data_IF_437142625186
#
_entry.id   IF_437142625186
#
_cell.length_a   1.000
_cell.length_b   1.000
_cell.length_c   1.000
_cell.angle_alpha   90.00
_cell.angle_beta   90.00
_cell.angle_gamma   90.00
#
_symmetry.space_group_name_H-M   'P 1'
#
loop_
_entity.id
_entity.type
_entity.pdbx_description
1 polymer ?
#
# COMPACT_ATOMS: atom_id res chain seq x y z
N UNK A 1 -16.08 22.19 -42.23
CA UNK A 1 -17.20 20.74 -42.66
C UNK A 1 -18.56 21.33 -42.42
N UNK A 2 -19.07 22.02 -41.60
CA UNK A 2 -20.32 21.58 -40.71
C UNK A 2 -21.38 22.46 -42.06
N UNK A 3 -20.79 23.55 -43.08
CA UNK A 3 -21.92 24.52 -43.57
C UNK A 3 -22.50 23.54 -44.61
N UNK A 4 -23.60 24.27 -45.03
CA UNK A 4 -24.50 23.49 -45.74
C UNK A 4 -25.03 22.27 -45.63
N UNK A 5 -25.10 21.72 -44.09
CA UNK A 5 -25.86 20.03 -43.92
C UNK A 5 -25.25 19.29 -44.40
N UNK A 6 -23.33 19.27 -44.88
CA UNK A 6 -22.58 18.11 -44.98
C UNK A 6 -22.71 17.33 -44.37
N UNK A 7 -22.37 16.81 -43.03
CA UNK A 7 -22.26 16.23 -41.80
C UNK A 7 -23.85 15.63 -41.71
N UNK A 8 -24.84 15.60 -41.66
CA UNK A 8 -26.31 15.79 -41.18
C UNK A 8 -26.48 14.25 -41.44
N UNK A 9 -26.54 13.46 -42.48
CA UNK A 9 -26.26 12.54 -42.85
C UNK A 9 -25.43 11.46 -41.84
N UNK A 10 -23.56 11.55 -41.50
CA UNK A 10 -22.71 11.30 -41.46
C UNK A 10 -22.88 11.23 -39.70
N UNK A 11 -23.66 12.49 -39.02
CA UNK A 11 -23.58 12.37 -37.68
C UNK A 11 -24.60 11.72 -36.98
N UNK A 12 -25.61 11.91 -37.62
CA UNK A 12 -26.89 11.06 -37.31
C UNK A 12 -26.56 9.51 -37.23
N UNK A 13 -26.40 9.32 -38.99
CA UNK A 13 -25.96 8.07 -39.10
C UNK A 13 -25.26 7.20 -38.27
N UNK A 14 -24.10 7.72 -38.15
CA UNK A 14 -22.98 7.09 -37.20
C UNK A 14 -23.70 7.17 -35.96
N UNK A 15 -24.15 8.56 -35.45
CA UNK A 15 -24.46 8.05 -33.94
C UNK A 15 -25.31 6.50 -33.60
N UNK A 16 -26.33 6.39 -34.97
CA UNK A 16 -26.76 5.19 -34.60
C UNK A 16 -26.25 3.85 -34.60
N UNK A 17 -25.07 3.45 -35.60
CA UNK A 17 -24.16 2.74 -35.88
C UNK A 17 -23.40 2.58 -34.85
N UNK A 18 -22.92 3.19 -34.21
CA UNK A 18 -21.78 3.16 -33.23
C UNK A 18 -22.70 2.74 -31.54
N UNK A 19 -24.10 3.33 -31.67
CA UNK A 19 -24.97 2.72 -30.85
C UNK A 19 -25.31 0.87 -30.40
N UNK A 20 -24.46 0.20 -31.59
CA UNK A 20 -24.78 -0.67 -32.18
C UNK A 20 -23.54 -1.69 -31.97
N UNK A 21 -22.37 -0.76 -30.74
CA UNK A 21 -21.18 -1.34 -30.45
C UNK A 21 -20.81 -2.69 -29.71
N UNK A 22 -20.43 -3.18 -30.20
CA UNK A 22 -19.98 -4.59 -28.96
C UNK A 22 -19.02 -5.16 -28.74
N UNK A 23 -18.61 -5.65 -27.32
CA UNK A 23 -17.04 -5.74 -26.48
C UNK A 23 -16.56 -6.81 -27.83
N UNK A 24 -16.69 -7.96 -28.00
CA UNK A 24 -16.37 -8.90 -29.08
C UNK A 24 -16.36 -8.62 -30.67
N UNK A 25 -17.77 -8.51 -30.86
CA UNK A 25 -18.09 -8.40 -32.17
C UNK A 25 -18.26 -6.85 -32.99
N UNK A 26 -17.36 -6.29 -32.64
CA UNK A 26 -17.79 -5.27 -33.72
C UNK A 26 -18.72 -3.99 -33.24
N UNK A 27 -19.61 -3.57 -34.50
CA UNK A 27 -20.97 -3.02 -34.68
C UNK A 27 -21.63 -3.92 -35.20
N UNK A 28 -22.63 -3.92 -34.50
CA UNK A 28 -23.64 -4.79 -35.18
C UNK A 28 -25.03 -4.07 -35.27
N UNK A 29 -25.70 -4.78 -36.48
CA UNK A 29 -27.21 -3.67 -36.85
C UNK A 29 -28.01 -4.08 -35.25
N UNK A 30 -28.66 -2.36 -35.11
CA UNK A 30 -30.21 -2.36 -34.27
C UNK A 30 -30.81 -2.82 -34.61
N UNK A 31 -31.78 -4.54 -33.64
CA UNK A 31 -33.42 -4.43 -34.55
C UNK A 31 -34.44 -3.11 -34.21
N UNK A 32 -34.03 -2.14 -32.94
CA UNK A 32 -34.62 -0.73 -33.38
C UNK A 32 -34.67 -0.27 -34.74
N UNK A 33 -33.75 0.30 -35.12
CA UNK A 33 -33.49 0.71 -36.21
C UNK A 33 -33.68 0.35 -37.35
N UNK A 34 -33.45 -0.94 -37.60
CA UNK A 34 -33.81 -2.07 -38.85
C UNK A 34 -35.74 -2.07 -38.90
N UNK A 35 -36.40 -1.88 -37.94
CA UNK A 35 -38.00 -2.17 -37.85
C UNK A 35 -38.37 -0.53 -37.87
N UNK A 36 -37.93 0.36 -38.69
CA UNK A 36 -38.17 1.59 -38.69
C UNK A 36 -37.72 1.38 -40.36
N UNK A 37 -36.83 0.64 -41.07
CA UNK A 37 -37.04 0.93 -42.49
C UNK A 37 -38.12 -0.12 -43.07
N UNK A 38 -38.51 0.61 -44.62
CA UNK A 38 -39.74 0.61 -44.63
C UNK A 38 -39.14 -0.96 -45.60
N UNK A 39 -40.83 -1.74 -45.71
CA UNK A 39 -40.50 -3.28 -46.39
C UNK A 39 -40.62 -2.74 -47.79
N UNK A 40 -41.37 -1.94 -48.42
CA UNK A 40 -41.37 -1.46 -49.65
C UNK A 40 -40.19 -0.71 -50.48
N UNK A 41 -39.37 -1.22 -51.32
CA UNK A 41 -38.40 -0.62 -52.02
C UNK A 41 -38.32 0.47 -52.42
N UNK A 42 -39.74 0.86 -52.97
CA UNK A 42 -40.40 2.16 -53.37
C UNK A 42 -39.83 3.17 -52.50
N UNK A 43 -40.46 3.23 -51.47
CA UNK A 43 -40.68 4.27 -49.97
C UNK A 43 -39.02 4.12 -49.55
N UNK A 44 -38.03 3.58 -49.56
CA UNK A 44 -36.58 4.08 -49.65
C UNK A 44 -36.03 4.55 -49.63
N UNK A 45 -35.25 5.64 -49.00
CA UNK A 45 -33.99 6.70 -49.62
C UNK A 45 -32.81 5.72 -50.55
N UNK A 46 -32.67 6.42 -51.71
CA UNK A 46 -31.43 6.24 -52.39
C UNK A 46 -30.16 6.52 -51.69
N UNK A 47 -29.27 5.71 -52.16
CA UNK A 47 -27.69 6.56 -52.03
C UNK A 47 -27.49 8.20 -51.63
N UNK A 48 -28.02 8.30 -53.32
CA UNK A 48 -28.21 10.30 -53.04
C UNK A 48 -29.29 10.65 -52.17
N UNK A 49 -30.15 10.64 -51.81
CA UNK A 49 -30.86 11.29 -50.80
C UNK A 49 -30.62 10.63 -49.58
N UNK A 50 -29.63 9.71 -49.23
CA UNK A 50 -29.23 9.30 -47.41
C UNK A 50 -28.12 10.55 -47.65
N UNK A 51 -26.95 10.80 -48.94
CA UNK A 51 -25.66 11.25 -48.51
C UNK A 51 -26.43 12.91 -48.81
N UNK A 52 -27.00 13.31 -49.07
CA UNK A 52 -27.85 15.09 -49.17
C UNK A 52 -28.73 15.56 -48.23
N UNK A 53 -29.01 14.06 -47.04
CA UNK A 53 -29.98 14.20 -46.23
C UNK A 53 -30.11 15.73 -45.33
N UNK A 54 -30.93 16.02 -44.69
CA UNK A 54 -30.85 17.49 -43.99
C UNK A 54 -31.92 17.15 -42.97
N UNK A 55 -32.00 17.64 -41.43
CA UNK A 55 -32.40 17.96 -40.89
C UNK A 55 -33.95 18.44 -41.16
N UNK A 56 -35.05 17.58 -40.67
CA UNK A 56 -36.96 18.43 -41.02
C UNK A 56 -37.17 17.03 -41.04
N UNK A 57 -37.26 15.69 -40.91
CA UNK A 57 -37.97 14.84 -40.91
C UNK A 57 -36.79 13.43 -40.17
N UNK A 58 -37.66 12.38 -39.36
CA UNK A 58 -37.16 11.73 -38.99
C UNK A 58 -36.64 10.47 -39.67
N UNK A 59 -37.29 10.31 -40.93
CA UNK A 59 -36.70 9.20 -41.56
C UNK A 59 -35.42 8.74 -42.43
N UNK A 60 -34.89 10.07 -42.17
CA UNK A 60 -33.22 9.69 -42.61
C UNK A 60 -32.87 9.55 -41.93
N UNK A 61 -32.59 9.41 -40.15
CA UNK A 61 -31.53 8.79 -39.74
C UNK A 61 -31.74 7.40 -39.96
N UNK A 62 -32.74 6.60 -40.17
CA UNK A 62 -32.54 5.20 -40.28
C UNK A 62 -31.74 4.81 -41.42
N UNK A 63 -32.04 5.61 -42.29
CA UNK A 63 -31.47 5.23 -43.71
C UNK A 63 -29.81 5.34 -44.02
N UNK A 64 -29.51 6.83 -42.82
CA UNK A 64 -28.05 6.79 -42.62
C UNK A 64 -27.50 5.99 -41.79
N UNK A 65 -27.98 5.30 -41.12
CA UNK A 65 -27.35 4.30 -40.29
C UNK A 65 -27.23 3.27 -41.15
N UNK A 66 -28.48 2.64 -42.02
CA UNK A 66 -28.20 1.48 -43.40
C UNK A 66 -27.16 1.93 -44.07
N UNK A 67 -26.72 3.10 -44.59
CA UNK A 67 -25.69 3.57 -45.62
C UNK A 67 -24.89 3.72 -44.74
N UNK A 68 -24.31 3.53 -43.70
CA UNK A 68 -23.05 3.41 -43.22
C UNK A 68 -23.05 2.41 -42.59
N UNK A 69 -23.80 1.29 -42.09
CA UNK A 69 -23.77 0.21 -41.76
C UNK A 69 -23.48 -0.53 -42.92
N UNK A 70 -24.13 -0.09 -44.23
CA UNK A 70 -23.23 -1.08 -45.56
C UNK A 70 -22.25 -1.10 -45.69
N UNK A 71 -21.48 0.82 -46.03
CA UNK A 71 -20.26 0.83 -45.84
C UNK A 71 -19.24 0.67 -44.93
N UNK A 72 -19.57 0.25 -43.73
CA UNK A 72 -18.65 -0.73 -42.94
C UNK A 72 -18.70 -1.88 -42.90
N UNK A 73 -19.70 -2.39 -43.36
CA UNK A 73 -19.60 -3.93 -43.70
C UNK A 73 -18.83 -4.57 -45.05
N UNK A 74 -19.21 -3.74 -45.90
CA UNK A 74 -19.03 -3.81 -47.52
C UNK A 74 -17.98 -3.02 -48.18
N UNK A 75 -17.82 -1.72 -47.93
CA UNK A 75 -17.05 -0.98 -48.43
C UNK A 75 -15.97 -0.11 -48.05
N UNK A 76 -15.50 -0.52 -47.34
CA UNK A 76 -14.70 -0.28 -45.71
C UNK A 76 -13.80 1.27 -46.61
N UNK A 77 -13.00 0.73 -47.81
CA UNK A 77 -12.48 2.09 -48.02
C UNK A 77 -13.26 3.21 -48.67
N UNK A 78 -14.33 3.14 -48.61
CA UNK A 78 -15.40 4.02 -48.92
C UNK A 78 -15.55 5.16 -47.70
N UNK A 79 -15.76 3.63 -46.53
CA UNK A 79 -15.85 4.54 -45.01
C UNK A 79 -14.36 5.19 -44.91
N UNK A 80 -13.64 4.67 -44.84
CA UNK A 80 -12.60 4.99 -44.61
C UNK A 80 -12.09 6.11 -44.97
N UNK A 81 -11.93 6.74 -46.24
CA UNK A 81 -11.88 7.66 -47.06
C UNK A 81 -13.04 9.42 -46.50
N UNK A 82 -14.03 8.87 -46.14
CA UNK A 82 -15.20 9.63 -46.12
C UNK A 82 -14.66 10.34 -44.41
N UNK A 83 -13.77 9.35 -43.83
CA UNK A 83 -13.90 9.58 -42.20
C UNK A 83 -12.36 10.61 -42.47
N UNK A 84 -11.42 10.54 -43.30
CA UNK A 84 -10.03 10.76 -43.36
C UNK A 84 -10.15 12.57 -43.85
N UNK A 85 -11.34 12.79 -45.13
CA UNK A 85 -11.70 13.86 -45.44
C UNK A 85 -12.51 14.88 -44.79
N UNK A 86 -13.17 14.55 -43.37
CA UNK A 86 -13.84 14.82 -42.71
C UNK A 86 -12.47 15.51 -41.29
N UNK A 87 -11.73 14.21 -40.70
CA UNK A 87 -10.74 14.53 -40.22
C UNK A 87 -9.24 15.83 -40.46
N UNK A 88 -9.20 15.61 -42.01
CA UNK A 88 -8.71 16.61 -42.63
C UNK A 88 -9.29 17.78 -43.15
N UNK A 89 -10.72 17.97 -42.37
CA UNK A 89 -11.09 19.07 -42.85
C UNK A 89 -11.27 19.71 -44.51
N UNK A 90 -10.89 18.41 -45.19
CA UNK A 90 -11.01 18.84 -46.55
C UNK A 90 -12.65 18.87 -47.29
N UNK A 91 -13.13 20.04 -47.01
CA UNK A 91 -14.58 20.55 -47.67
C UNK A 91 -14.40 20.31 -49.38
N UNK A 92 -13.34 20.39 -49.75
CA UNK A 92 -13.43 20.56 -51.10
C UNK A 92 -13.45 19.13 -51.69
N UNK A 93 -12.60 17.92 -51.34
CA UNK A 93 -12.32 16.67 -51.60
C UNK A 93 -13.58 16.13 -50.67
N UNK A 94 -14.32 16.01 -49.83
CA UNK A 94 -15.34 15.77 -49.07
C UNK A 94 -16.67 15.87 -50.20
N UNK A 95 -16.20 17.02 -50.35
CA UNK A 95 -17.86 17.45 -51.54
C UNK A 95 -17.99 16.89 -53.06
N UNK A 96 -16.53 17.11 -53.63
CA UNK A 96 -16.02 16.29 -54.74
C UNK A 96 -16.61 14.87 -54.84
N UNK A 97 -15.81 13.88 -53.66
CA UNK A 97 -16.04 12.62 -53.72
C UNK A 97 -17.57 12.18 -52.84
N UNK A 98 -18.30 12.99 -52.22
CA UNK A 98 -19.73 12.63 -51.76
C UNK A 98 -20.95 12.82 -53.31
N UNK A 99 -20.53 14.03 -54.00
CA UNK A 99 -21.22 14.21 -55.82
C UNK A 99 -21.11 12.86 -56.15
N UNK A 100 -19.55 12.18 -56.28
CA UNK A 100 -19.48 10.75 -56.97
C UNK A 100 -19.80 9.98 -56.06
N UNK A 101 -19.93 9.34 -54.93
CA UNK A 101 -20.70 8.48 -54.44
C UNK A 101 -21.97 8.54 -55.36
N UNK A 102 -23.07 10.06 -54.82
CA UNK A 102 -24.31 10.40 -55.38
C UNK A 102 -24.89 9.88 -56.94
N UNK A 103 -23.88 9.65 -57.56
CA UNK A 103 -23.77 9.21 -58.90
C UNK A 103 -24.05 7.51 -58.97
N UNK A 104 -23.13 7.33 -58.07
CA UNK A 104 -22.83 5.64 -58.24
C UNK A 104 -24.00 4.95 -58.07
N UNK A 105 -24.36 4.41 -58.93
CA UNK A 105 -25.53 3.26 -59.62
C UNK A 105 -25.30 1.77 -58.91
N UNK A 106 -24.29 1.31 -58.63
CA UNK A 106 -24.00 0.12 -58.15
C UNK A 106 -23.88 0.44 -56.73
N UNK A 107 -23.26 1.30 -56.13
CA UNK A 107 -23.12 1.82 -54.51
C UNK A 107 -24.97 1.71 -54.24
N UNK A 108 -25.81 2.65 -54.61
CA UNK A 108 -27.05 2.53 -54.73
C UNK A 108 -28.00 0.98 -54.86
N UNK A 109 -27.42 0.30 -56.02
CA UNK A 109 -28.10 -1.16 -55.86
C UNK A 109 -27.69 -1.97 -54.79
N UNK A 110 -26.45 -2.14 -54.78
CA UNK A 110 -25.96 -3.22 -52.82
C UNK A 110 -26.53 -2.08 -51.79
N UNK A 111 -26.55 -1.03 -51.55
CA UNK A 111 -27.18 -0.10 -50.36
C UNK A 111 -28.63 -0.75 -50.53
N UNK A 112 -29.57 -0.57 -51.59
CA UNK A 112 -30.63 -1.15 -51.57
C UNK A 112 -30.79 -2.60 -51.07
N UNK A 113 -29.66 -3.16 -51.71
CA UNK A 113 -30.02 -5.00 -51.41
C UNK A 113 -29.61 -4.86 -49.98
N UNK A 114 -28.89 -4.58 -49.59
CA UNK A 114 -28.32 -4.44 -48.13
C UNK A 114 -29.29 -4.23 -47.15
N UNK A 115 -30.40 -2.87 -47.26
CA UNK A 115 -31.54 -2.86 -46.34
C UNK A 115 -32.62 -3.89 -47.03
N UNK A 116 -32.41 -4.71 -47.70
CA UNK A 116 -33.52 -5.81 -48.06
C UNK A 116 -32.68 -6.74 -46.82
N UNK A 117 -31.64 -6.90 -47.07
CA UNK A 117 -31.25 -8.23 -46.25
C UNK A 117 -31.81 -7.85 -45.00
N UNK A 118 -31.42 -6.92 -44.58
CA UNK A 118 -31.57 -6.28 -42.67
C UNK A 118 -32.62 -6.24 -42.34
N UNK A 119 -33.83 -6.14 -43.35
CA UNK A 119 -35.19 -5.91 -42.85
C UNK A 119 -35.52 -7.70 -43.08
N UNK A 120 -35.25 -8.74 -44.18
CA UNK A 120 -36.14 -9.93 -43.91
C UNK A 120 -35.01 -10.73 -42.87
N UNK A 121 -33.56 -10.75 -42.03
CA UNK A 121 -33.09 -10.96 -41.39
C UNK A 121 -33.30 -10.21 -40.12
N UNK A 122 -34.60 -9.58 -39.79
CA UNK A 122 -35.08 -8.66 -38.88
C UNK A 122 -35.05 -9.34 -37.40
N UNK A 123 -35.96 -10.71 -37.40
CA UNK A 123 -36.14 -11.98 -36.29
C UNK A 123 -34.81 -11.80 -35.31
N UNK A 124 -33.34 -11.63 -36.46
CA UNK A 124 -32.29 -12.43 -35.83
C UNK A 124 -31.51 -11.44 -34.90
N UNK A 125 -31.74 -10.25 -35.52
CA UNK A 125 -31.35 -8.80 -34.79
C UNK A 125 -31.88 -8.95 -33.47
N UNK A 126 -31.35 -8.00 -32.42
CA UNK A 126 -31.31 -7.69 -30.94
C UNK A 126 -30.55 -6.23 -30.51
N UNK A 127 -31.18 -5.39 -29.39
CA UNK A 127 -31.38 -4.24 -28.96
C UNK A 127 -30.10 -4.71 -27.86
N UNK A 128 -28.52 -4.31 -28.64
CA UNK A 128 -27.56 -4.87 -27.42
C UNK A 128 -27.51 -3.96 -26.69
N UNK A 129 -27.33 -4.96 -25.39
CA UNK A 129 -26.89 -3.75 -24.11
C UNK A 129 -25.29 -4.87 -23.43
N UNK A 130 -24.86 -3.64 -22.51
CA UNK A 130 -23.82 -3.87 -21.67
C UNK A 130 -24.53 -6.01 -20.88
N UNK A 131 -23.48 -6.40 -20.90
CA UNK A 131 -23.91 -7.71 -20.33
C UNK A 131 -23.80 -7.32 -18.49
N UNK A 132 -24.46 -8.62 -17.44
CA UNK A 132 -24.41 -8.26 -16.14
C UNK A 132 -22.90 -8.53 -15.86
N UNK A 133 -22.34 -8.95 -16.41
CA UNK A 133 -20.44 -9.37 -15.80
C UNK A 133 -20.27 -8.17 -15.57
N UNK A 134 -20.49 -6.95 -15.53
CA UNK A 134 -19.86 -5.43 -15.61
C UNK A 134 -20.65 -4.87 -14.36
N UNK A 135 -21.06 -5.76 -13.60
CA UNK A 135 -21.95 -5.50 -12.22
C UNK A 135 -21.86 -6.70 -11.78
N UNK A 136 -21.00 -7.56 -11.93
CA UNK A 136 -20.45 -8.46 -10.60
C UNK A 136 -19.09 -8.17 -9.75
N UNK A 137 -19.43 -8.37 -8.89
CA UNK A 137 -17.85 -8.35 -7.95
C UNK A 137 -16.80 -9.25 -8.28
N UNK A 138 -16.02 -8.85 -9.27
CA UNK A 138 -14.92 -9.58 -9.28
C UNK A 138 -13.89 -10.01 -8.50
N UNK A 139 -13.19 -11.08 -8.22
CA UNK A 139 -12.42 -11.18 -7.47
C UNK A 139 -11.15 -10.16 -7.36
N UNK A 140 -10.11 -10.54 -6.28
CA UNK A 140 -9.09 -9.51 -6.75
C UNK A 140 -8.29 -10.12 -7.74
N UNK A 141 -7.20 -9.41 -8.27
CA UNK A 141 -6.25 -10.01 -9.01
C UNK A 141 -4.96 -8.51 -9.34
N UNK A 142 -4.34 -8.87 -8.99
CA UNK A 142 -2.92 -8.31 -9.34
C UNK A 142 -2.81 -8.10 -10.54
N UNK A 143 -2.77 -6.16 -10.39
CA UNK A 143 -2.54 -5.58 -11.85
C UNK A 143 -1.29 -6.26 -12.83
N UNK A 144 -0.02 -6.39 -12.39
CA UNK A 144 1.03 -7.16 -12.72
C UNK A 144 0.54 -8.31 -13.86
N UNK A 145 -0.06 -9.32 -13.03
CA UNK A 145 -1.16 -10.15 -13.65
C UNK A 145 -1.53 -9.98 -15.09
N UNK A 146 -2.78 -9.28 -14.45
CA UNK A 146 -3.75 -8.66 -15.39
C UNK A 146 -2.92 -8.48 -17.28
N UNK A 147 -1.97 -7.76 -16.95
CA UNK A 147 -0.76 -6.99 -17.82
C UNK A 147 -0.08 -8.15 -18.39
N UNK A 148 0.42 -9.21 -18.07
CA UNK A 148 1.05 -10.29 -18.29
C UNK A 148 0.68 -11.13 -19.28
N UNK A 149 -1.29 -11.36 -18.39
CA UNK A 149 -1.83 -12.30 -19.67
C UNK A 149 -2.48 -11.65 -20.67
N UNK A 150 -2.52 -10.31 -20.33
CA UNK A 150 -2.90 -9.87 -21.58
C UNK A 150 -2.19 -9.70 -22.74
N UNK A 151 -0.61 -9.21 -22.37
CA UNK A 151 0.75 -9.36 -23.36
C UNK A 151 0.66 -10.58 -24.13
N UNK A 152 0.77 -11.51 -23.44
CA UNK A 152 0.69 -12.85 -23.49
C UNK A 152 -0.11 -13.59 -24.97
N UNK A 153 -1.77 -13.26 -24.44
CA UNK A 153 -3.17 -13.36 -25.02
C UNK A 153 -2.82 -12.80 -26.54
N UNK A 154 -2.62 -11.09 -26.10
CA UNK A 154 -2.41 -10.50 -27.42
C UNK A 154 -1.67 -10.52 -28.44
N UNK A 155 -0.31 -11.26 -27.72
CA UNK A 155 0.61 -10.75 -28.39
C UNK A 155 1.59 -9.86 -28.87
N UNK A 156 1.26 -8.16 -27.60
CA UNK A 156 1.57 -7.03 -27.88
C UNK A 156 3.07 -6.70 -27.09
N UNK A 157 3.82 -5.81 -27.88
CA UNK A 157 5.21 -5.29 -27.22
C UNK A 157 5.26 -4.03 -26.54
N UNK A 158 6.40 -3.86 -25.95
CA UNK A 158 6.64 -2.62 -25.34
C UNK A 158 5.02 -2.34 -24.15
N UNK A 159 4.54 -3.12 -23.73
CA UNK A 159 3.20 -3.05 -22.58
C UNK A 159 3.40 -2.21 -21.51
N UNK A 160 2.77 -1.17 -21.56
CA UNK A 160 2.56 -0.66 -20.20
C UNK A 160 1.21 -0.62 -19.59
N UNK A 161 0.84 -0.51 -18.26
CA UNK A 161 -0.12 -0.43 -17.83
C UNK A 161 -0.30 0.54 -16.74
N UNK A 162 -1.69 1.46 -16.74
CA UNK A 162 -1.93 2.19 -15.81
C UNK A 162 -3.27 2.21 -15.07
N UNK A 163 -3.03 2.43 -14.56
CA UNK A 163 -4.33 2.50 -13.38
C UNK A 163 -5.17 3.61 -13.24
N UNK A 164 -6.53 3.60 -13.07
CA UNK A 164 -7.57 4.72 -13.10
C UNK A 164 -8.67 4.54 -11.62
N UNK A 165 -8.75 5.33 -10.98
CA UNK A 165 -9.84 5.39 -10.05
C UNK A 165 -10.80 6.37 -10.57
N UNK A 166 -11.62 5.50 -9.98
CA UNK A 166 -13.54 6.20 -10.33
C UNK A 166 -14.14 5.84 -8.99
N UNK A 167 -15.37 6.42 -9.20
CA UNK A 167 -16.49 6.63 -7.99
C UNK A 167 -16.44 5.05 -7.30
N UNK A 168 -16.87 4.29 -8.02
CA UNK A 168 -17.52 3.16 -7.71
C UNK A 168 -16.44 1.52 -7.65
N UNK A 169 -15.26 1.89 -8.80
CA UNK A 169 -14.75 0.53 -9.01
C UNK A 169 -13.14 1.53 -9.81
N UNK A 170 -11.90 0.76 -9.45
CA UNK A 170 -11.04 1.50 -10.49
C UNK A 170 -10.92 0.32 -12.05
N UNK A 171 -10.16 1.54 -12.47
CA UNK A 171 -9.69 0.48 -13.79
C UNK A 171 -8.69 0.65 -14.30
N UNK A 172 -8.00 -0.22 -15.26
CA UNK A 172 -7.04 0.08 -16.03
C UNK A 172 -7.26 0.25 -17.82
N UNK A 173 -5.93 0.06 -17.96
CA UNK A 173 -5.25 0.89 -19.38
C UNK A 173 -4.13 -0.28 -19.74
N UNK A 174 -3.78 -0.87 -20.51
CA UNK A 174 -2.70 -1.43 -20.97
C UNK A 174 -2.83 -1.44 -22.66
N UNK A 175 -1.53 -0.44 -23.00
CA UNK A 175 -1.15 0.08 -24.01
C UNK A 175 -0.07 -0.38 -24.18
N UNK A 176 0.65 -0.77 -25.71
CA UNK A 176 1.24 -1.12 -26.35
C UNK A 176 1.32 -1.89 -28.06
N UNK A 177 2.40 -2.30 -28.39
CA UNK A 177 2.43 -2.16 -30.26
C UNK A 177 2.13 -3.54 -30.64
N UNK A 178 1.56 -4.00 -31.42
CA UNK A 178 0.89 -4.71 -32.49
C UNK A 178 1.74 -5.01 -33.32
N UNK A 179 2.61 -6.03 -33.72
CA UNK A 179 3.24 -6.42 -35.06
C UNK A 179 2.70 -7.94 -35.70
N UNK A 180 1.92 -7.34 -36.66
CA UNK A 180 1.18 -8.52 -37.64
C UNK A 180 2.15 -8.99 -38.85
N UNK A 181 1.68 -9.65 -40.11
CA UNK A 181 1.62 -10.14 -40.88
C UNK A 181 2.63 -8.86 -41.88
N UNK A 182 2.98 -9.65 -43.28
CA UNK A 182 2.81 -8.75 -44.14
C UNK A 182 1.42 -7.87 -44.02
N UNK A 183 1.79 -7.14 -44.76
CA UNK A 183 0.85 -5.51 -44.85
C UNK A 183 0.22 -5.91 -46.57
N UNK A 184 -1.00 -6.22 -46.79
CA UNK A 184 -2.03 -6.61 -47.62
C UNK A 184 -2.67 -5.23 -47.93
N UNK A 185 -2.64 -3.87 -47.40
CA UNK A 185 -2.56 -2.55 -47.55
C UNK A 185 -3.95 -2.79 -46.25
N UNK A 186 -3.92 -1.46 -45.89
CA UNK A 186 -4.77 -0.87 -44.76
C UNK A 186 -6.09 -1.74 -44.26
N UNK A 187 -7.14 -1.61 -45.29
CA UNK A 187 -7.94 -2.08 -45.23
C UNK A 187 -8.34 -3.72 -44.82
N UNK A 188 -7.46 -4.41 -45.38
CA UNK A 188 -7.15 -5.64 -45.10
C UNK A 188 -6.61 -6.29 -43.60
N UNK A 189 -5.49 -4.65 -43.66
CA UNK A 189 -4.43 -5.22 -42.55
C UNK A 189 -5.70 -4.49 -41.36
N UNK A 190 -6.43 -4.08 -41.20
CA UNK A 190 -7.53 -3.66 -40.30
C UNK A 190 -8.70 -4.65 -40.63
N UNK A 191 -8.70 -5.24 -41.38
CA UNK A 191 -9.99 -6.21 -41.11
C UNK A 191 -9.27 -7.65 -40.13
N UNK A 192 -7.61 -7.61 -40.66
CA UNK A 192 -7.21 -8.65 -39.51
C UNK A 192 -6.95 -8.17 -38.15
N UNK A 193 -6.75 -7.05 -38.21
CA UNK A 193 -6.53 -6.84 -36.96
C UNK A 193 -8.03 -6.41 -35.46
N UNK A 194 -9.27 -6.17 -36.63
CA UNK A 194 -10.46 -6.75 -35.89
C UNK A 194 -10.66 -7.99 -35.74
N UNK A 195 -10.26 -8.65 -36.83
CA UNK A 195 -10.65 -10.03 -36.24
C UNK A 195 -9.63 -10.71 -34.81
N UNK A 196 -8.48 -10.02 -35.10
CA UNK A 196 -7.76 -10.58 -34.04
C UNK A 196 -7.43 -9.78 -32.29
N UNK A 197 -8.02 -9.06 -32.43
CA UNK A 197 -8.36 -7.87 -31.22
C UNK A 197 -9.71 -8.42 -30.63
N UNK A 198 -10.75 -9.27 -31.63
CA UNK A 198 -12.08 -9.69 -31.28
C UNK A 198 -11.46 -11.06 -30.43
N UNK A 199 -10.80 -11.94 -31.13
CA UNK A 199 -10.06 -13.45 -30.83
C UNK A 199 -9.53 -13.47 -29.39
N UNK A 200 -8.66 -12.01 -29.31
CA UNK A 200 -8.14 -12.05 -28.02
C UNK A 200 -8.76 -11.98 -26.97
N UNK A 201 -10.02 -10.73 -27.09
CA UNK A 201 -10.65 -10.44 -26.18
C UNK A 201 -11.84 -11.48 -25.59
N UNK A 202 -12.25 -12.10 -26.77
CA UNK A 202 -12.68 -13.90 -26.29
C UNK A 202 -11.87 -14.54 -25.84
N UNK A 203 -10.85 -14.75 -25.83
CA UNK A 203 -9.77 -15.81 -25.40
C UNK A 203 -9.33 -15.12 -23.82
N UNK A 204 -9.44 -14.31 -23.61
CA UNK A 204 -9.57 -13.62 -22.28
C UNK A 204 -10.28 -13.90 -21.32
N UNK A 205 -11.64 -14.13 -22.09
CA UNK A 205 -13.03 -14.03 -21.45
C UNK A 205 -13.33 -15.82 -21.30
N UNK A 206 -12.20 -16.19 -21.48
CA UNK A 206 -12.58 -17.76 -20.86
C UNK A 206 -11.35 -18.08 -19.63
N UNK A 207 -10.50 -17.04 -19.81
CA UNK A 207 -9.84 -17.33 -18.50
C UNK A 207 -10.27 -17.59 -17.39
N UNK A 208 -9.85 -18.02 -15.99
CA UNK A 208 -10.82 -18.18 -14.79
C UNK A 208 -10.74 -16.91 -13.75
N UNK A 209 -10.54 -15.61 -14.40
CA UNK A 209 -10.81 -14.59 -13.48
C UNK A 209 -11.89 -13.87 -14.14
N UNK A 210 -13.43 -13.66 -13.79
CA UNK A 210 -14.13 -13.36 -14.34
C UNK A 210 -13.99 -11.84 -15.16
N UNK A 211 -13.28 -11.09 -14.39
CA UNK A 211 -12.88 -9.63 -14.57
C UNK A 211 -12.83 -9.56 -16.53
N UNK A 212 -12.27 -10.51 -16.77
CA UNK A 212 -11.52 -10.40 -18.16
C UNK A 212 -13.08 -10.45 -19.37
N UNK A 213 -14.07 -10.90 -18.48
CA UNK A 213 -15.18 -10.13 -19.42
C UNK A 213 -15.71 -9.18 -19.54
N UNK A 214 -15.41 -7.86 -18.55
CA UNK A 214 -15.17 -6.15 -18.71
C UNK A 214 -14.37 -5.43 -19.31
N UNK A 215 -12.99 -6.60 -20.00
CA UNK A 215 -12.20 -6.07 -20.94
C UNK A 215 -13.06 -5.60 -22.27
N UNK A 216 -12.48 -4.35 -23.14
CA UNK A 216 -12.57 -3.63 -24.14
C UNK A 216 -11.62 -3.45 -24.56
N UNK A 217 -11.07 -3.47 -26.06
CA UNK A 217 -10.53 -2.98 -27.19
C UNK A 217 -10.09 -2.21 -28.03
N UNK A 218 -9.38 -1.11 -28.42
CA UNK A 218 -9.38 -0.65 -29.53
C UNK A 218 -7.94 -0.44 -30.39
N UNK A 219 -7.29 -0.07 -31.71
CA UNK A 219 -6.20 0.10 -31.89
C UNK A 219 -6.09 0.97 -33.16
N UNK A 220 -5.23 1.90 -32.98
CA UNK A 220 -4.79 3.05 -33.62
C UNK A 220 -3.52 3.18 -33.94
N UNK A 221 -3.34 4.56 -34.99
CA UNK A 221 -2.24 4.61 -35.38
C UNK A 221 -1.27 3.76 -36.41
N UNK A 222 -2.40 3.39 -37.60
CA UNK A 222 -2.07 2.15 -38.68
C UNK A 222 -0.07 2.87 -38.89
N UNK A 223 0.93 1.78 -39.45
CA UNK A 223 1.47 2.12 -40.00
C UNK A 223 2.73 0.47 -40.40
N UNK A 224 2.77 0.83 -41.76
CA UNK A 224 4.07 0.10 -42.00
C UNK A 224 5.38 -0.33 -42.09
N UNK A 225 6.32 -1.34 -41.25
CA UNK A 225 7.29 -1.03 -40.57
C UNK A 225 7.98 -1.36 -41.86
N UNK A 226 9.90 -1.23 -41.75
CA UNK A 226 10.91 -1.97 -42.95
C UNK A 226 10.66 -3.34 -42.87
N UNK A 227 10.32 -4.25 -42.18
CA UNK A 227 10.15 -5.67 -43.04
C UNK A 227 8.83 -5.74 -43.93
N UNK A 228 8.17 -4.56 -44.06
CA UNK A 228 6.80 -4.67 -45.05
C UNK A 228 5.38 -5.19 -43.60
N UNK A 229 5.78 -5.40 -42.99
CA UNK A 229 4.52 -5.63 -41.25
C UNK A 229 3.92 -4.56 -41.15
N UNK A 230 2.44 -4.72 -40.96
CA UNK A 230 1.45 -3.48 -40.35
C UNK A 230 1.46 -3.90 -38.70
N UNK A 231 1.66 -2.64 -38.70
CA UNK A 231 1.79 -2.28 -36.91
C UNK A 231 0.46 -1.39 -36.44
N UNK A 232 0.05 -1.57 -35.16
CA UNK A 232 -0.48 -0.66 -34.35
C UNK A 232 -0.41 -0.21 -33.25
N UNK A 233 -0.57 0.76 -32.45
CA UNK A 233 -0.81 0.53 -31.00
C UNK A 233 -2.37 0.37 -30.90
N UNK A 234 -2.27 -0.66 -29.65
CA UNK A 234 -3.75 -1.19 -29.02
C UNK A 234 -3.73 -0.72 -28.02
N UNK A 235 -4.82 -0.85 -27.34
CA UNK A 235 -5.64 -0.25 -26.04
C UNK A 235 -6.39 -1.62 -25.26
N UNK A 236 -6.33 -2.04 -24.47
CA UNK A 236 -7.15 -2.63 -23.67
C UNK A 236 -7.84 -2.11 -22.25
N UNK A 237 -8.93 -2.04 -22.47
CA UNK A 237 -9.84 -1.13 -21.20
C UNK A 237 -10.09 -2.22 -20.07
N UNK A 238 -10.26 -2.32 -18.99
CA UNK A 238 -11.16 -3.11 -18.03
C UNK A 238 -10.94 -2.77 -16.61
N UNK A 239 -12.13 -3.72 -15.88
CA UNK A 239 -11.86 -3.81 -14.33
C UNK A 239 -10.23 -3.87 -13.77
N UNK A 240 -10.22 -2.60 -12.53
CA UNK A 240 -8.90 -3.09 -11.54
C UNK A 240 -9.45 -3.76 -10.30
N UNK A 241 -9.59 -4.74 -9.78
CA UNK A 241 -9.94 -5.22 -8.60
C UNK A 241 -8.82 -5.42 -7.60
N UNK A 242 -7.69 -4.96 -8.04
CA UNK A 242 -6.09 -5.13 -7.06
C UNK A 242 -6.32 -6.44 -5.88
N UNK A 243 -5.39 -7.19 -5.90
CA UNK A 243 -5.02 -7.85 -4.58
C UNK A 243 -4.35 -6.35 -3.65
N UNK A 244 -5.29 -6.22 -2.96
CA UNK A 244 -4.30 -5.16 -1.91
C UNK A 244 -2.75 -5.05 -1.68
N UNK A 245 -2.06 -4.58 -2.50
CA UNK A 245 -0.33 -4.82 -2.59
C UNK A 245 0.11 -5.19 -1.26
N UNK A 246 0.50 -6.51 -0.82
CA UNK A 246 1.33 -6.77 -0.26
C UNK A 246 2.78 -6.01 0.05
N UNK A 247 2.41 -5.38 0.73
CA UNK A 247 3.36 -3.87 0.96
C UNK A 247 3.86 -4.19 2.28
N UNK A 248 5.05 -5.01 1.92
CA UNK A 248 5.60 -5.31 2.98
C UNK A 248 6.95 -3.87 3.89
N UNK A 249 6.06 -3.45 4.12
CA UNK A 249 6.79 -2.48 5.40
C UNK A 249 7.42 -3.16 6.23
N UNK A 250 9.07 -3.70 6.16
CA UNK A 250 9.70 -4.23 7.11
C UNK A 250 10.43 -3.35 8.27
N UNK A 251 9.53 -3.37 9.45
CA UNK A 251 10.40 -2.89 10.88
C UNK A 251 11.14 -3.36 11.76
N UNK A 252 12.43 -2.85 11.40
CA UNK A 252 13.14 -3.17 12.67
C UNK A 252 13.69 -2.04 13.36
N UNK A 253 13.40 -2.95 14.74
CA UNK A 253 13.71 -2.39 16.25
C UNK A 253 14.92 -2.53 16.49
N UNK A 254 15.69 -2.52 15.86
CA UNK A 254 17.37 -3.20 16.52
C UNK A 254 17.58 -3.80 17.64
N UNK A 255 16.58 -4.23 18.17
CA UNK A 255 16.81 -5.03 19.50
C UNK A 255 16.97 -6.30 19.87
N UNK A 256 16.64 -6.97 20.95
CA UNK A 256 16.56 -6.66 22.32
C UNK A 256 17.55 -6.04 22.72
N UNK A 257 16.86 -5.11 23.51
CA UNK A 257 17.78 -4.20 24.68
C UNK A 257 17.56 -4.61 26.26
N UNK A 258 19.00 -3.93 26.78
CA UNK A 258 19.34 -4.32 27.77
C UNK A 258 19.66 -2.79 28.17
N UNK A 259 19.36 -2.10 29.55
CA UNK A 259 19.70 -1.31 30.61
C UNK A 259 19.67 -1.33 31.92
N UNK A 260 19.66 -0.30 32.80
CA UNK A 260 20.16 -0.02 33.86
C UNK A 260 18.51 0.35 34.62
N UNK A 261 18.29 0.39 35.67
CA UNK A 261 16.76 1.48 35.95
C UNK A 261 17.66 3.26 36.06
N UNK A 262 16.80 3.51 35.93
CA UNK A 262 16.95 5.06 35.98
C UNK A 262 18.39 5.48 34.82
N UNK A 263 18.61 4.98 34.03
CA UNK A 263 19.96 5.23 32.74
C UNK A 263 18.82 5.17 31.50
N UNK A 264 19.19 6.08 30.88
CA UNK A 264 18.93 6.38 29.37
C UNK A 264 19.12 5.01 28.53
N UNK A 265 18.40 4.58 27.89
CA UNK A 265 18.36 3.30 26.74
C UNK A 265 17.88 4.05 25.59
N UNK A 266 18.95 3.72 24.20
CA UNK A 266 18.50 4.32 22.78
C UNK A 266 18.08 3.47 22.19
N UNK A 267 17.09 3.58 21.58
CA UNK A 267 16.17 2.86 20.50
C UNK A 267 16.83 3.40 19.45
N UNK A 268 16.71 2.30 18.36
CA UNK A 268 16.99 2.52 16.48
C UNK A 268 15.85 1.72 15.95
N UNK A 269 15.36 2.62 15.00
CA UNK A 269 14.63 2.11 13.69
C UNK A 269 15.67 1.81 12.36
N UNK A 270 16.79 1.86 12.87
CA UNK A 270 17.87 1.16 11.68
C UNK A 270 17.38 0.24 10.15
N UNK A 271 17.47 0.45 9.39
CA UNK A 271 16.99 -0.27 8.30
C UNK A 271 15.73 -0.33 8.10
N UNK A 272 14.59 0.22 8.86
CA UNK A 272 13.19 0.37 8.61
C UNK A 272 13.40 0.83 6.96
N UNK A 273 12.45 -0.06 6.32
CA UNK A 273 11.95 0.04 4.79
C UNK A 273 10.51 -0.03 4.59
N UNK A 274 10.39 0.43 3.21
CA UNK A 274 9.01 0.15 2.67
C UNK A 274 9.21 0.10 1.25
N UNK A 275 8.70 -1.08 0.32
CA UNK A 275 9.30 -1.34 -1.05
C UNK A 275 8.30 -0.31 -1.74
N UNK A 276 7.59 0.31 -1.60
CA UNK A 276 6.48 1.08 -2.33
C UNK A 276 5.97 2.38 -1.69
N UNK A 277 6.75 2.79 -0.51
CA UNK A 277 6.35 3.91 0.41
C UNK A 277 7.28 4.89 0.79
N UNK A 278 6.97 5.68 1.38
CA UNK A 278 8.32 6.15 2.36
C UNK A 278 7.66 6.08 3.88
N UNK A 279 8.79 5.32 4.97
CA UNK A 279 8.13 5.68 5.99
C UNK A 279 7.82 6.88 6.61
N UNK A 280 6.83 7.48 6.79
CA UNK A 280 6.15 8.84 7.55
C UNK A 280 6.23 9.43 9.22
N UNK A 281 6.17 8.16 9.30
CA UNK A 281 6.09 8.14 11.08
C UNK A 281 6.19 7.00 11.53
N UNK A 282 6.46 7.39 12.98
CA UNK A 282 7.04 6.68 13.99
C UNK A 282 6.00 6.34 15.49
N UNK A 283 5.93 5.14 15.96
CA UNK A 283 5.03 5.67 17.17
C UNK A 283 5.50 4.15 17.95
N UNK A 284 6.67 4.75 19.17
CA UNK A 284 7.45 3.72 20.19
C UNK A 284 6.21 3.45 21.16
N UNK A 285 5.81 2.49 21.43
CA UNK A 285 5.45 2.24 23.41
C UNK A 285 6.25 1.22 23.80
N UNK A 286 6.73 1.86 25.01
CA UNK A 286 7.85 1.29 25.49
C UNK A 286 7.24 -0.13 26.84
N UNK A 287 6.33 -0.30 26.51
CA UNK A 287 5.47 -1.62 27.87
C UNK A 287 5.23 -0.60 29.19
N UNK A 288 5.39 0.26 29.53
CA UNK A 288 5.31 1.01 30.88
C UNK A 288 4.29 2.20 30.74
N UNK A 289 3.36 2.52 29.62
CA UNK A 289 2.88 3.72 29.22
C UNK A 289 3.05 4.89 29.02
N UNK A 290 4.88 4.52 28.34
CA UNK A 290 4.92 5.72 27.72
C UNK A 290 5.43 5.92 26.29
N UNK A 291 5.07 6.67 25.63
CA UNK A 291 5.36 6.39 23.91
C UNK A 291 6.19 7.57 23.99
N UNK A 292 6.92 7.61 21.91
CA UNK A 292 7.07 8.60 21.02
C UNK A 292 6.82 8.30 20.20
N UNK A 293 7.15 9.38 19.45
CA UNK A 293 7.00 9.78 17.82
C UNK A 293 8.02 9.98 17.18
N UNK A 294 9.67 9.80 17.74
CA UNK A 294 10.50 10.24 17.22
C UNK A 294 11.19 8.53 16.28
N UNK A 295 12.04 8.73 15.41
CA UNK A 295 12.66 7.70 14.78
C UNK A 295 13.37 6.87 15.78
N UNK A 296 14.58 7.46 16.11
CA UNK A 296 15.33 6.80 17.30
C UNK A 296 15.13 7.55 18.51
N UNK A 297 13.76 7.14 19.72
CA UNK A 297 13.95 7.90 20.56
C UNK A 297 14.99 7.33 21.38
N UNK A 298 15.07 7.83 22.98
CA UNK A 298 15.36 7.50 23.94
C UNK A 298 14.19 7.20 25.17
N UNK A 299 14.62 6.58 26.09
CA UNK A 299 13.59 6.49 27.55
C UNK A 299 14.46 5.41 28.39
N UNK A 300 13.84 6.02 29.52
CA UNK A 300 14.36 5.69 30.98
C UNK A 300 13.41 4.99 32.15
N UNK A 301 13.55 3.43 32.14
CA UNK A 301 13.11 2.76 32.75
C UNK A 301 13.12 3.08 34.50
N UNK A 302 12.14 3.47 35.48
CA UNK A 302 12.32 3.42 36.83
C UNK A 302 11.81 2.40 37.54
N UNK A 303 11.48 1.42 37.11
CA UNK A 303 11.96 -0.28 37.89
C UNK A 303 12.50 -1.34 36.93
N UNK A 304 13.29 -2.26 37.65
CA UNK A 304 13.73 -3.47 37.51
C UNK A 304 13.02 -4.52 36.81
N UNK A 305 13.23 -5.04 35.45
CA UNK A 305 11.68 -5.95 34.90
C UNK A 305 11.70 -6.03 33.12
N UNK A 306 11.08 -7.09 32.63
CA UNK A 306 11.35 -7.34 31.28
C UNK A 306 10.11 -6.52 31.00
N UNK A 307 10.10 -5.58 30.05
CA UNK A 307 9.49 -4.68 28.87
C UNK A 307 9.11 -5.38 27.50
N UNK A 308 7.99 -5.17 27.26
CA UNK A 308 7.62 -5.40 25.47
C UNK A 308 7.34 -4.23 25.40
N UNK A 309 8.31 -3.60 23.81
CA UNK A 309 8.43 -2.56 23.19
C UNK A 309 7.62 -2.70 22.15
N UNK A 310 6.87 -2.04 21.57
CA UNK A 310 6.36 -1.92 20.19
C UNK A 310 6.88 -0.60 19.56
N UNK A 311 6.68 -0.74 18.30
CA UNK A 311 6.96 0.25 17.19
C UNK A 311 5.92 -0.12 16.04
N UNK A 312 5.00 1.21 16.23
CA UNK A 312 4.10 1.18 15.20
C UNK A 312 5.07 2.06 13.98
N UNK A 313 4.78 1.29 12.67
CA UNK A 313 5.31 2.93 11.52
C UNK A 313 4.15 2.58 11.01
N UNK A 314 3.97 4.05 10.28
CA UNK A 314 2.94 4.05 8.96
C UNK A 314 4.07 4.60 7.92
N UNK A 315 3.66 4.21 6.70
CA UNK A 315 4.49 4.52 5.06
C UNK A 315 2.87 5.78 4.95
N UNK A 316 3.78 6.26 3.43
CA UNK A 316 2.50 7.45 2.54
C UNK A 316 1.80 7.21 2.39
N UNK A 317 1.17 5.83 2.17
CA UNK A 317 0.16 5.80 1.61
C UNK A 317 -0.84 4.82 2.44
N UNK A 318 -0.30 5.66 3.83
CA UNK A 318 -1.27 5.36 5.07
C UNK A 318 -0.79 3.56 5.80
N UNK A 319 -0.34 2.97 5.37
CA UNK A 319 -0.53 1.71 6.43
C UNK A 319 0.41 1.36 7.33
N UNK A 320 -0.25 0.75 8.56
CA UNK A 320 0.23 0.79 9.28
C UNK A 320 0.99 -0.79 9.69
N UNK A 321 2.25 -1.07 10.34
CA UNK A 321 3.19 -2.28 10.76
C UNK A 321 3.48 -2.23 11.58
N UNK A 322 3.49 -3.46 12.41
CA UNK A 322 3.83 -3.43 13.96
C UNK A 322 4.82 -4.42 14.30
N UNK A 323 5.95 -4.19 15.32
CA UNK A 323 7.03 -4.88 15.39
C UNK A 323 7.10 -4.98 17.04
N UNK A 324 7.41 -6.00 17.70
CA UNK A 324 7.81 -5.66 19.30
C UNK A 324 8.91 -6.47 19.48
N UNK A 325 9.67 -5.71 20.25
CA UNK A 325 10.79 -6.11 20.58
C UNK A 325 11.09 -6.49 22.30
N UNK A 326 12.07 -6.73 23.02
CA UNK A 326 12.04 -7.48 24.61
C UNK A 326 12.85 -6.12 25.18
N UNK A 327 12.68 -5.78 25.79
CA UNK A 327 13.66 -4.71 27.18
C UNK A 327 14.18 -5.11 27.93
N UNK A 328 14.97 -6.00 28.70
CA UNK A 328 15.57 -5.91 30.06
C UNK A 328 16.28 -4.91 30.90
N UNK A 329 15.59 -4.33 31.81
CA UNK A 329 15.99 -3.66 32.82
C UNK A 329 16.73 -4.19 33.70
N UNK A 330 17.87 -3.96 34.08
CA UNK A 330 18.61 -4.66 35.85
C UNK A 330 18.98 -3.55 36.59
N UNK A 331 18.45 -4.11 37.71
CA UNK A 331 19.33 -2.85 39.01
C UNK A 331 20.63 -2.49 38.39
N UNK A 332 21.36 -1.62 39.05
CA UNK A 332 22.74 -1.03 38.97
C UNK A 332 23.63 -2.01 40.19
N UNK A 333 24.47 -2.90 39.26
CA UNK A 333 25.10 -3.16 40.35
C UNK A 333 25.73 -2.37 41.09
N UNK A 334 26.19 -1.36 40.97
CA UNK A 334 26.78 -0.11 41.65
C UNK A 334 26.02 0.38 42.93
N UNK A 335 23.99 0.44 42.38
CA UNK A 335 23.22 0.09 43.72
C UNK A 335 22.76 -0.97 44.39
N UNK A 336 23.82 -1.71 44.86
CA UNK A 336 23.82 -3.32 45.44
C UNK A 336 23.77 -2.87 47.20
N UNK A 337 23.39 -2.03 47.61
CA UNK A 337 22.78 -1.79 49.05
C UNK A 337 21.08 -1.75 48.58
N UNK A 338 20.59 -3.08 49.49
CA UNK A 338 20.03 -2.97 49.50
C UNK A 338 19.26 -1.84 50.66
N UNK A 339 18.03 -1.02 50.25
CA UNK A 339 17.26 -0.30 51.11
C UNK A 339 16.98 -1.28 52.40
N UNK A 340 18.28 -1.79 53.16
CA UNK A 340 18.23 -2.48 54.36
C UNK A 340 17.09 -0.68 55.43
N UNK A 341 15.64 -1.26 55.49
CA UNK A 341 15.30 -0.52 56.13
C UNK A 341 16.00 0.20 57.56
N UNK A 342 16.44 1.45 57.81
CA UNK A 342 17.35 2.15 58.45
C UNK A 342 17.19 1.27 59.74
N UNK A 343 17.94 0.27 60.30
CA UNK A 343 18.48 -0.27 61.79
C UNK A 343 18.07 0.61 62.60
N UNK A 344 17.45 0.76 63.18
CA UNK A 344 17.85 2.01 63.85
C UNK A 344 18.55 1.29 65.48
N UNK A 345 19.19 1.68 66.24
CA UNK A 345 20.05 1.21 67.00
C UNK A 345 19.93 1.68 68.60
N UNK A 346 19.06 1.44 69.55
CA UNK A 346 19.36 2.39 70.72
C UNK A 346 20.10 1.92 71.26
N UNK A 347 20.50 2.84 72.69
CA UNK A 347 21.55 3.44 73.34
C UNK A 347 20.91 1.88 73.86
N UNK A 348 22.15 1.30 74.94
CA UNK A 348 22.25 0.39 75.92
C UNK A 348 21.29 -1.27 75.34
N UNK A 349 21.16 -0.87 74.18
CA UNK A 349 20.82 -2.30 73.23
C UNK A 349 21.60 -3.65 72.57
N UNK A 350 21.91 -4.61 73.45
CA UNK A 350 22.33 -5.50 72.82
C UNK A 350 21.51 -5.85 71.32
N UNK A 351 22.02 -5.95 70.01
CA UNK A 351 21.79 -6.39 68.77
C UNK A 351 22.39 -7.32 68.39
N UNK A 352 21.37 -8.53 67.58
CA UNK A 352 22.75 -9.00 66.79
C UNK A 352 22.12 -8.74 64.98
N UNK A 353 23.36 -9.36 64.73
CA UNK A 353 23.45 -8.75 63.30
C UNK A 353 24.46 -10.18 62.89
N UNK A 354 23.96 -10.63 61.20
CA UNK A 354 24.42 -11.66 60.60
C UNK A 354 25.32 -11.53 59.25
N UNK A 355 26.58 -11.79 58.77
CA UNK A 355 27.27 -11.40 57.61
C UNK A 355 27.18 -12.39 56.77
N UNK A 356 26.96 -12.43 55.61
CA UNK A 356 26.47 -13.60 55.37
C UNK A 356 26.60 -13.41 53.68
N UNK A 357 27.02 -13.93 52.84
CA UNK A 357 27.31 -13.89 51.12
C UNK A 357 26.51 -13.57 50.12
N UNK A 358 25.77 -12.97 49.56
CA UNK A 358 26.39 -11.81 49.26
C UNK A 358 26.62 -10.37 50.25
N UNK A 359 25.46 -10.59 51.20
CA UNK A 359 26.04 -9.29 52.36
C UNK A 359 26.99 -9.11 52.80
N UNK A 360 27.70 -8.55 52.84
CA UNK A 360 28.76 -7.82 53.69
C UNK A 360 29.21 -6.74 54.33
N UNK A 361 28.13 -5.94 54.32
CA UNK A 361 27.57 -4.85 55.47
C UNK A 361 25.97 -5.00 55.60
N UNK A 362 26.40 -4.63 57.46
CA UNK A 362 24.98 -4.13 58.34
C UNK A 362 25.42 -2.64 58.23
N UNK A 363 24.21 -2.09 58.07
CA UNK A 363 23.94 -0.64 58.39
C UNK A 363 23.13 -0.38 59.68
N UNK A 364 23.44 -0.26 60.30
CA UNK A 364 22.95 0.68 61.81
C UNK A 364 22.70 2.48 61.98
N UNK A 365 21.87 3.07 62.28
CA UNK A 365 21.89 4.35 62.73
C UNK A 365 21.22 4.88 64.22
N UNK A 366 21.94 5.60 65.00
CA UNK A 366 21.30 6.27 66.27
C UNK A 366 21.70 7.79 66.15
N UNK A 367 21.30 8.39 67.22
CA UNK A 367 21.28 10.10 67.10
C UNK A 367 21.72 9.87 68.72
N UNK A 368 22.48 11.38 68.40
CA UNK A 368 23.13 11.75 69.46
C UNK A 368 22.27 13.21 70.00
N UNK A 369 21.84 13.82 71.15
CA UNK A 369 21.01 15.14 70.90
C UNK A 369 22.32 15.64 71.92
N UNK A 370 22.96 15.55 72.61
CA UNK A 370 23.73 16.33 73.20
C UNK A 370 25.55 15.41 73.55
N UNK A 371 26.29 16.71 73.23
CA UNK A 371 27.82 16.16 73.40
C UNK A 371 28.39 14.84 74.35
N UNK A 372 28.44 14.26 74.15
CA UNK A 372 28.89 12.95 75.00
C UNK A 372 29.73 12.23 74.58
N UNK A 373 30.79 11.26 75.70
CA UNK A 373 31.24 10.41 75.15
C UNK A 373 30.85 8.78 74.59
N UNK A 374 30.72 8.19 73.73
CA UNK A 374 30.06 7.08 72.95
C UNK A 374 30.89 5.93 72.81
N UNK A 375 30.84 4.77 72.91
CA UNK A 375 31.12 2.99 73.75
C UNK A 375 30.33 2.24 72.42
N UNK A 376 31.21 2.12 71.46
CA UNK A 376 30.99 1.18 70.35
C UNK A 376 31.37 -0.55 70.66
N UNK A 377 30.51 -1.12 71.02
CA UNK A 377 31.75 -2.65 70.90
C UNK A 377 30.36 -3.90 69.93
N UNK A 378 31.57 -4.52 69.37
CA UNK A 378 31.10 -5.60 68.23
C UNK A 378 31.68 -6.72 68.82
N UNK A 379 31.04 -8.03 69.16
CA UNK A 379 31.28 -9.21 69.60
C UNK A 379 31.68 -10.02 68.62
N UNK A 380 31.90 -10.90 68.14
CA UNK A 380 32.62 -11.53 66.89
C UNK A 380 32.68 -12.70 67.52
N UNK A 381 31.06 -13.43 67.18
CA UNK A 381 30.74 -14.73 67.45
C UNK A 381 31.21 -16.06 67.20
N UNK A 382 32.29 -15.59 65.39
CA UNK A 382 32.65 -16.81 64.86
C UNK A 382 34.15 -16.69 64.48
N UNK A 383 34.55 -15.53 65.19
CA UNK A 383 35.99 -14.92 64.99
C UNK A 383 36.65 -14.58 63.60
N UNK A 384 35.46 -13.89 62.52
CA UNK A 384 35.67 -13.82 60.96
C UNK A 384 36.22 -12.87 61.09
N UNK A 385 37.44 -12.36 59.50
CA UNK A 385 37.97 -10.97 59.27
C UNK A 385 36.24 -9.83 58.77
N UNK A 386 36.33 -9.46 59.76
CA UNK A 386 35.11 -8.15 60.16
C UNK A 386 35.74 -6.42 61.06
N UNK A 387 35.29 -5.90 60.50
CA UNK A 387 35.57 -4.57 61.85
C UNK A 387 33.74 -4.03 61.56
N UNK A 388 34.26 -2.39 62.29
CA UNK A 388 33.35 -1.21 61.50
C UNK A 388 33.51 -0.19 61.59
N UNK A 389 33.54 0.96 61.08
CA UNK A 389 33.09 2.09 60.93
C UNK A 389 32.04 2.81 61.30
N UNK A 390 32.34 4.41 61.68
CA UNK A 390 31.14 5.08 62.01
C UNK A 390 31.35 6.58 61.06
N UNK A 391 30.61 7.33 60.74
CA UNK A 391 30.43 8.31 59.57
C UNK A 391 29.12 9.13 60.87
N UNK A 392 29.43 10.42 60.50
CA UNK A 392 28.21 11.68 60.94
C UNK A 392 27.77 11.74 59.77
N UNK A 393 26.48 12.20 59.98
CA UNK A 393 25.46 12.90 58.77
C UNK A 393 26.11 14.07 58.08
N UNK A 394 27.02 14.76 58.25
CA UNK A 394 27.69 15.70 57.91
C UNK A 394 28.70 15.63 57.75
N UNK A 395 29.35 14.46 57.40
CA UNK A 395 30.54 14.00 56.53
C UNK A 395 30.16 12.02 56.23
N UNK A 396 29.89 11.57 55.35
CA UNK A 396 30.08 10.65 55.02
C UNK A 396 30.92 9.83 53.54
N UNK A 397 32.00 10.90 53.95
CA UNK A 397 33.22 10.60 53.30
C UNK A 397 34.42 9.96 54.11
N UNK A 398 34.61 10.68 55.25
CA UNK A 398 35.07 10.42 56.32
C UNK A 398 34.59 9.93 57.71
N UNK A 399 35.59 8.80 57.65
CA UNK A 399 34.82 8.29 59.45
C UNK A 399 35.23 9.34 60.49
N UNK A 400 34.25 8.58 61.44
CA UNK A 400 34.54 9.78 62.79
C UNK A 400 35.00 8.76 63.67
N UNK A 401 34.81 7.66 63.75
CA UNK A 401 35.54 6.30 64.73
C UNK A 401 35.71 5.37 63.66
N UNK A 402 36.61 4.27 63.85
CA UNK A 402 36.80 3.06 63.85
C UNK A 402 37.21 1.96 64.55
N UNK A 403 36.53 0.49 64.84
CA UNK A 403 36.87 -0.42 65.46
C UNK A 403 38.61 -0.51 65.67
N UNK A 404 39.09 -0.86 66.90
CA UNK A 404 40.09 -1.46 67.09
C UNK A 404 40.08 -3.22 67.81
N UNK A 405 40.52 -4.24 67.29
CA UNK A 405 40.40 -5.06 67.55
C UNK A 405 40.90 -5.46 68.92
N UNK A 406 40.40 -6.34 70.10
CA UNK A 406 40.84 -6.07 71.17
C UNK A 406 40.16 -7.71 71.73
N UNK A 407 40.61 -8.58 70.92
CA UNK A 407 40.35 -10.38 71.11
C UNK A 407 39.17 -10.72 70.15
N UNK A 408 38.31 -11.04 70.54
CA UNK A 408 37.00 -11.03 70.03
C UNK A 408 36.21 -10.04 70.16
N UNK A 409 36.69 -9.16 70.22
CA UNK A 409 35.85 -7.94 70.53
C UNK A 409 36.02 -6.61 70.01
N UNK A 410 35.77 -6.02 68.92
CA UNK A 410 36.17 -4.86 68.21
C UNK A 410 35.34 -3.50 68.89
N UNK A 411 36.69 -2.26 69.27
CA UNK A 411 35.61 -1.64 70.40
C UNK A 411 36.39 -0.17 69.96
N UNK A 412 35.66 0.81 70.21
CA UNK A 412 36.14 2.38 69.73
C UNK A 412 35.20 3.02 71.03
N UNK A 413 35.82 4.30 71.03
CA UNK A 413 35.34 5.10 72.20
C UNK A 413 35.70 6.57 71.35
N UNK A 414 35.15 7.55 71.40
CA UNK A 414 34.70 8.84 70.84
C UNK A 414 33.82 9.64 71.28
N UNK A 415 34.30 11.08 71.56
CA UNK A 415 33.54 12.05 71.74
C UNK A 415 32.39 12.80 70.70
N UNK A 416 31.49 12.00 70.76
CA UNK A 416 29.78 12.30 69.64
C UNK A 416 29.72 14.05 70.28
N UNK A 417 29.29 14.21 69.01
CA UNK A 417 29.06 15.72 68.35
C UNK A 417 27.75 15.57 68.25
N UNK A 418 26.34 16.49 68.24
CA UNK A 418 24.39 16.01 68.13
C UNK A 418 24.79 16.26 66.65
N UNK A 419 24.05 15.23 66.29
CA UNK A 419 23.67 14.64 65.00
C UNK A 419 22.98 12.84 64.84
N UNK A 420 22.78 12.75 63.74
CA UNK A 420 22.75 11.44 63.08
C UNK A 420 23.86 10.40 62.69
N UNK A 421 24.41 9.56 63.37
CA UNK A 421 25.81 8.63 62.91
C UNK A 421 24.89 7.41 62.06
N UNK A 422 25.89 6.62 61.08
CA UNK A 422 25.63 5.41 60.42
C UNK A 422 27.06 5.17 61.10
N UNK A 423 26.89 3.92 61.68
CA UNK A 423 27.85 2.68 62.21
C UNK A 423 27.38 1.35 60.86
N UNK A 424 28.68 0.99 60.07
CA UNK A 424 28.67 0.41 59.22
C UNK A 424 29.36 -0.87 59.66
N UNK A 425 29.19 -2.35 59.93
CA UNK A 425 29.42 -3.54 60.08
C UNK A 425 30.03 -4.56 59.41
N UNK A 426 31.08 -4.03 59.08
CA UNK A 426 31.35 -4.69 57.15
C UNK A 426 32.69 -6.25 57.90
N UNK A 427 32.18 -7.12 56.79
CA UNK A 427 33.49 -8.45 56.42
C UNK A 427 34.31 -8.00 55.22
N UNK A 428 35.55 -8.31 55.48
CA UNK A 428 36.70 -8.00 54.34
C UNK A 428 36.78 -9.51 54.32
N UNK A 429 36.56 -10.69 54.81
CA UNK A 429 36.94 -12.21 54.38
C UNK A 429 35.46 -13.00 53.86
N UNK A 430 35.74 -14.18 53.29
CA UNK A 430 34.72 -14.04 52.14
C UNK A 430 34.05 -15.59 53.57
N UNK A 431 33.79 -15.91 54.89
CA UNK A 431 33.66 -16.45 55.87
C UNK A 431 32.13 -15.74 55.73
N UNK A 432 30.92 -16.66 56.34
CA UNK A 432 30.27 -16.18 56.93
C UNK A 432 29.93 -16.03 58.52
N UNK A 433 29.29 -15.05 58.67
CA UNK A 433 29.35 -14.86 60.81
C UNK A 433 28.56 -13.91 61.12
N UNK A 434 28.19 -14.12 62.44
CA UNK A 434 27.00 -13.69 62.88
C UNK A 434 28.17 -12.78 64.32
N UNK A 435 27.58 -11.61 65.08
CA UNK A 435 28.15 -10.28 65.90
C UNK A 435 26.87 -9.73 66.97
N UNK A 436 26.81 -9.58 68.01
CA UNK A 436 26.76 -8.72 68.95
C UNK A 436 27.01 -7.24 69.16
N UNK A 437 26.43 -6.37 68.96
CA UNK A 437 26.46 -4.82 68.56
C UNK A 437 26.06 -4.43 70.15
N UNK A 438 26.52 -3.28 70.57
CA UNK A 438 26.34 -2.42 71.66
C UNK A 438 26.86 -1.29 71.48
N UNK A 439 25.89 -0.16 71.22
CA UNK A 439 26.45 1.50 71.41
C UNK A 439 26.10 1.76 73.09
N UNK A 440 27.13 2.09 73.89
CA UNK A 440 26.55 3.14 75.29
C UNK A 440 26.59 4.60 75.29
#
# INVERSE_FOLDING_TARGET
>A
MYQNERLTWFQEGNAEFFAGSTRTNNVVPRKSIISGLSSDPASRYTAKQTLFAKYGSWDFYKYSFALQSYLYNHQFDTFDKLQDLIRANDVKNYDAYRELLSKNTQLNAEYQAYMQQLTDNQGKYNVHQVTNDYLIQHAPKPLAEVKNEIVDVANIKDAKITKHESQFFNTFSVEGTYVGGISKGESEDWKTMSKQVNQTLEQLSQKGWSGYKTVTAYFVNYRVNAANQFEYDIVFHGVATEEKEKTTTIVNMNGPYSGIVNEEIQFHSNGTTSENGKVISYLWNFGDGITSTKANPTHIYGEKGTYTVELTVKDSRGKESIEQTKVTVKQDPQTGGSLEEEKILPFNTLVKGNLVTPDQTDVYTFNVTDPKEVEISVVNEQNIGMTWVLYHESDMQNYVACGEDEGNTIKGKFVAKPGKYYLNVHKFDDKNGEYSLLVK
#
